data_IF_103759259545
#
_entry.id   IF_103759259545
#
_cell.length_a   1.000
_cell.length_b   1.000
_cell.length_c   1.000
_cell.angle_alpha   90.00
_cell.angle_beta   90.00
_cell.angle_gamma   90.00
#
_symmetry.space_group_name_H-M   'P 1'
#
loop_
_entity.id
_entity.type
_entity.pdbx_description
1 polymer ?
#
# COMPACT_ATOMS: atom_id res chain seq x y z
N UNK A 1 16.35 -6.47 12.73
CA UNK A 1 18.17 -7.06 13.30
C UNK A 1 17.61 -8.44 13.22
N UNK A 2 17.64 -9.37 12.19
CA UNK A 2 17.89 -10.45 12.17
C UNK A 2 19.11 -10.79 12.82
N UNK A 3 19.28 -12.00 13.57
CA UNK A 3 21.17 -12.68 13.94
C UNK A 3 21.04 -13.84 13.37
N UNK A 4 22.22 -13.30 11.97
CA UNK A 4 22.89 -13.85 10.98
C UNK A 4 23.53 -15.39 11.65
N UNK A 5 24.66 -14.97 12.76
CA UNK A 5 25.47 -16.56 13.30
C UNK A 5 25.75 -16.04 14.45
N UNK A 6 25.59 -16.97 15.75
CA UNK A 6 26.38 -17.02 17.22
C UNK A 6 25.89 -15.46 17.87
N UNK A 7 24.15 -15.49 17.40
CA UNK A 7 23.96 -14.36 18.29
C UNK A 7 24.33 -12.73 17.63
N UNK A 8 25.03 -12.73 16.69
CA UNK A 8 25.79 -10.82 15.80
C UNK A 8 24.36 -10.77 15.33
N UNK A 9 23.73 -9.51 14.89
CA UNK A 9 22.94 -8.86 14.25
C UNK A 9 23.95 -8.56 13.24
N UNK A 10 23.36 -8.05 12.11
CA UNK A 10 23.96 -7.94 11.02
C UNK A 10 24.55 -6.43 11.13
N UNK A 11 24.04 -5.51 11.83
CA UNK A 11 24.54 -4.43 11.98
C UNK A 11 26.00 -4.76 13.49
N UNK A 12 26.19 -5.70 13.47
CA UNK A 12 27.18 -5.94 14.76
C UNK A 12 28.51 -6.37 13.46
N UNK A 13 28.13 -6.87 12.48
CA UNK A 13 29.16 -7.52 11.50
C UNK A 13 29.70 -6.27 10.23
N UNK A 14 28.65 -6.11 10.26
CA UNK A 14 29.00 -4.47 9.30
C UNK A 14 28.43 -3.35 9.40
N UNK A 15 29.52 -2.15 9.44
CA UNK A 15 29.05 -0.65 9.61
C UNK A 15 28.25 -0.49 8.54
N UNK A 16 26.73 -0.18 8.91
CA UNK A 16 25.77 0.03 8.11
C UNK A 16 25.66 1.83 8.00
N UNK A 17 25.10 2.39 7.13
CA UNK A 17 24.82 4.16 7.14
C UNK A 17 23.85 3.91 6.18
N UNK A 18 22.53 5.12 6.36
CA UNK A 18 21.99 5.58 5.25
C UNK A 18 22.68 6.48 4.84
N UNK A 19 22.36 6.69 3.30
CA UNK A 19 22.68 7.94 2.54
C UNK A 19 21.97 9.14 2.88
N UNK A 20 22.64 10.43 3.43
CA UNK A 20 22.33 11.18 4.22
C UNK A 20 22.86 12.63 3.62
N UNK A 21 22.84 13.40 4.53
CA UNK A 21 23.45 15.16 4.04
C UNK A 21 24.91 14.89 4.04
N UNK A 22 25.95 13.83 5.14
CA UNK A 22 27.13 13.87 5.18
C UNK A 22 27.81 12.67 4.33
N UNK A 23 29.16 13.16 4.82
CA UNK A 23 30.00 12.02 3.84
C UNK A 23 29.83 10.47 4.09
N UNK A 24 30.12 9.36 3.57
CA UNK A 24 29.88 8.24 3.84
C UNK A 24 31.32 8.05 4.48
N UNK A 25 31.43 7.42 5.63
CA UNK A 25 32.46 6.95 6.35
C UNK A 25 33.33 5.90 5.08
N UNK A 26 34.87 5.64 5.75
CA UNK A 26 35.47 4.93 4.29
C UNK A 26 35.56 3.61 5.12
N UNK A 27 34.97 3.08 6.44
CA UNK A 27 34.73 1.85 6.75
C UNK A 27 33.47 1.70 6.36
N UNK A 28 32.30 2.02 6.10
CA UNK A 28 30.62 1.65 5.38
C UNK A 28 30.47 0.47 4.29
N UNK A 29 30.25 -0.57 5.08
CA UNK A 29 30.13 -1.31 4.00
C UNK A 29 28.71 -1.94 3.76
N UNK A 30 28.19 -1.22 4.02
CA UNK A 30 26.42 -1.29 3.79
C UNK A 30 25.98 0.11 3.83
N UNK A 31 25.30 0.19 2.52
CA UNK A 31 24.82 1.99 2.22
C UNK A 31 23.15 1.28 2.04
N UNK A 32 22.22 2.08 2.65
CA UNK A 32 20.74 2.46 2.41
C UNK A 32 20.59 3.95 1.51
N UNK A 33 19.75 3.68 0.81
CA UNK A 33 19.70 4.92 -0.02
C UNK A 33 18.30 5.00 -0.85
N UNK A 34 17.54 5.48 -1.15
CA UNK A 34 16.49 5.82 -1.90
C UNK A 34 16.85 6.30 -3.03
N UNK A 35 15.93 5.66 -4.05
CA UNK A 35 16.31 6.47 -5.58
C UNK A 35 16.98 7.50 -5.77
N UNK A 36 15.38 8.33 -4.87
CA UNK A 36 15.42 9.79 -5.24
C UNK A 36 16.81 10.67 -4.27
N UNK A 37 17.33 9.97 -3.22
CA UNK A 37 18.60 10.63 -2.95
C UNK A 37 19.52 9.94 -3.70
N UNK A 38 19.73 8.79 -3.55
CA UNK A 38 20.97 8.71 -5.14
C UNK A 38 20.95 9.58 -6.64
N UNK A 39 19.67 10.11 -6.78
CA UNK A 39 19.31 11.15 -7.97
C UNK A 39 19.90 12.34 -7.49
N UNK A 40 19.58 12.83 -6.10
CA UNK A 40 20.04 14.09 -5.73
C UNK A 40 21.41 14.25 -5.51
N UNK A 41 22.11 13.02 -5.15
CA UNK A 41 23.38 13.39 -4.91
C UNK A 41 23.95 13.23 -6.47
N UNK A 42 23.95 12.70 -6.88
CA UNK A 42 24.44 11.96 -8.32
C UNK A 42 24.62 13.08 -9.10
N UNK A 43 23.20 13.76 -9.61
CA UNK A 43 22.83 14.72 -10.85
C UNK A 43 22.83 15.89 -10.54
N UNK A 44 22.46 15.83 -8.88
CA UNK A 44 22.07 17.28 -8.93
C UNK A 44 22.58 18.19 -7.21
N UNK A 45 23.83 17.57 -6.87
CA UNK A 45 24.36 18.07 -6.19
C UNK A 45 25.17 19.51 -6.46
N UNK A 46 25.29 20.74 -5.88
CA UNK A 46 25.53 21.89 -6.24
C UNK A 46 27.22 22.48 -6.00
N UNK A 47 27.32 21.63 -4.70
CA UNK A 47 28.96 21.83 -4.62
C UNK A 47 29.94 20.76 -5.08
N UNK A 48 30.34 20.83 -6.30
CA UNK A 48 31.40 20.16 -7.33
C UNK A 48 32.53 19.26 -6.43
N UNK A 49 32.86 19.60 -5.19
CA UNK A 49 33.80 18.69 -3.91
C UNK A 49 33.81 17.70 -3.42
N UNK A 50 32.43 17.68 -2.71
CA UNK A 50 32.00 16.73 -1.49
C UNK A 50 30.94 15.81 -1.67
N UNK A 51 30.39 16.10 -2.96
CA UNK A 51 29.46 14.30 -2.75
C UNK A 51 29.51 13.55 -3.98
N UNK A 52 30.50 13.79 -4.79
CA UNK A 52 30.12 12.75 -5.92
C UNK A 52 30.71 11.64 -5.63
N UNK A 53 29.56 10.61 -5.71
CA UNK A 53 30.25 9.04 -5.34
C UNK A 53 30.86 8.62 -6.82
N UNK A 54 31.80 7.95 -6.82
CA UNK A 54 32.72 7.21 -7.71
C UNK A 54 32.32 6.25 -8.13
N UNK A 55 31.96 5.98 -9.46
CA UNK A 55 31.62 5.00 -10.44
C UNK A 55 32.16 3.32 -9.56
N UNK A 56 32.95 3.44 -8.90
CA UNK A 56 33.27 2.13 -7.81
C UNK A 56 33.40 1.80 -7.00
N UNK A 57 32.10 3.16 -6.64
CA UNK A 57 32.14 3.18 -4.91
C UNK A 57 31.56 2.05 -4.29
N UNK A 58 30.68 0.93 -5.39
CA UNK A 58 30.14 -0.07 -4.99
C UNK A 58 30.41 -1.55 -5.71
N UNK A 59 30.75 -2.05 -5.14
CA UNK A 59 30.73 -3.30 -5.70
C UNK A 59 29.06 -4.15 -6.12
N UNK A 60 28.27 -4.08 -5.43
CA UNK A 60 26.60 -4.85 -5.42
C UNK A 60 25.98 -3.51 -4.86
N UNK A 61 24.70 -3.60 -5.88
CA UNK A 61 23.43 -2.81 -5.75
C UNK A 61 22.53 -3.32 -5.72
N UNK A 62 21.95 -3.77 -4.53
CA UNK A 62 20.80 -4.53 -3.96
C UNK A 62 19.31 -3.30 -4.20
N UNK A 63 18.29 -3.75 -5.36
CA UNK A 63 17.48 -2.95 -5.62
C UNK A 63 15.85 -4.25 -5.32
N UNK A 64 15.38 -3.56 -4.21
CA UNK A 64 13.96 -4.18 -3.40
C UNK A 64 12.75 -3.31 -4.20
N UNK A 65 12.13 -4.03 -3.86
CA UNK A 65 10.65 -3.83 -4.91
C UNK A 65 10.74 -2.88 -6.50
N UNK A 66 11.85 -3.65 -7.00
CA UNK A 66 12.55 -4.06 -8.23
C UNK A 66 11.29 -3.06 -9.76
N UNK A 67 10.05 -3.78 -9.21
CA UNK A 67 9.29 -3.47 -10.37
C UNK A 67 8.77 -1.62 -10.16
N UNK A 68 8.86 -1.44 -9.21
CA UNK A 68 8.70 -0.02 -9.00
C UNK A 68 9.16 1.18 -10.00
N UNK A 69 10.24 0.88 -10.58
CA UNK A 69 10.61 1.64 -11.53
C UNK A 69 10.00 2.12 -12.81
N UNK A 70 9.09 1.92 -13.06
CA UNK A 70 7.92 1.70 -13.88
C UNK A 70 6.59 2.37 -13.13
N UNK A 71 5.95 3.35 -13.84
CA UNK A 71 4.53 3.23 -13.37
C UNK A 71 3.25 3.35 -13.85
N UNK A 72 2.45 2.18 -13.79
CA UNK A 72 1.35 1.42 -13.34
C UNK A 72 0.46 2.44 -12.36
N UNK A 73 1.55 2.44 -11.33
CA UNK A 73 0.48 2.31 -9.99
C UNK A 73 0.74 4.46 -10.04
N UNK A 74 -0.43 4.70 -10.21
CA UNK A 74 -0.81 6.72 -10.74
C UNK A 74 -1.55 6.80 -9.31
N UNK A 75 -0.98 6.32 -7.80
CA UNK A 75 -0.94 6.79 -6.61
C UNK A 75 0.45 7.03 -5.91
N UNK A 76 0.94 8.08 -6.42
CA UNK A 76 2.34 8.36 -6.24
C UNK A 76 1.60 9.80 -5.09
N UNK A 77 2.11 9.34 -3.62
CA UNK A 77 2.14 10.48 -3.23
C UNK A 77 2.35 12.19 -3.53
N UNK A 78 2.11 13.23 -2.84
CA UNK A 78 2.34 14.29 -3.29
C UNK A 78 3.56 14.78 -3.82
N UNK A 79 4.33 14.69 -2.57
CA UNK A 79 5.67 14.38 -3.00
C UNK A 79 6.46 13.45 -4.10
N UNK A 80 6.14 12.67 -4.69
CA UNK A 80 6.64 12.36 -5.98
C UNK A 80 5.97 12.75 -7.24
N UNK A 81 4.78 13.78 -6.98
CA UNK A 81 4.12 14.43 -7.80
C UNK A 81 5.11 15.89 -8.57
N UNK A 82 6.33 15.90 -8.22
CA UNK A 82 7.21 17.08 -8.00
C UNK A 82 8.57 16.50 -9.37
N UNK A 83 8.32 14.96 -9.76
CA UNK A 83 8.60 14.48 -10.97
C UNK A 83 7.37 14.44 -12.23
N UNK A 84 7.50 15.67 -13.20
CA UNK A 84 6.70 16.14 -13.89
C UNK A 84 6.49 15.15 -14.83
N UNK A 85 7.19 13.83 -14.94
CA UNK A 85 7.05 13.21 -16.04
C UNK A 85 7.40 11.69 -15.77
N UNK A 86 6.74 10.83 -15.78
CA UNK A 86 6.71 9.41 -15.69
C UNK A 86 8.22 8.92 -16.60
N UNK A 87 8.60 9.39 -17.83
CA UNK A 87 9.56 9.09 -18.71
C UNK A 87 10.70 9.11 -17.87
N UNK A 88 10.55 10.39 -17.17
CA UNK A 88 11.83 10.80 -16.36
C UNK A 88 12.01 9.90 -15.26
N UNK A 89 11.31 9.27 -14.28
CA UNK A 89 11.50 9.04 -13.35
C UNK A 89 12.25 7.53 -13.55
N UNK A 90 11.65 6.73 -14.69
CA UNK A 90 12.33 5.65 -15.41
C UNK A 90 13.59 5.70 -15.91
N UNK A 91 14.08 7.26 -16.90
CA UNK A 91 14.70 7.50 -16.95
C UNK A 91 16.03 7.41 -15.73
N UNK A 92 15.18 8.07 -14.56
CA UNK A 92 16.28 8.48 -13.47
C UNK A 92 16.94 7.46 -12.42
N UNK A 93 15.69 6.56 -12.67
CA UNK A 93 16.45 5.40 -12.32
C UNK A 93 17.17 4.52 -12.70
N UNK A 94 17.18 3.84 -14.42
CA UNK A 94 17.84 3.27 -15.10
C UNK A 94 19.32 4.33 -14.70
N UNK A 95 18.96 5.35 -15.04
CA UNK A 95 20.48 5.93 -14.74
C UNK A 95 21.65 6.21 -13.44
N UNK A 96 20.68 6.24 -12.56
CA UNK A 96 21.40 5.43 -11.07
C UNK A 96 22.27 4.28 -11.20
N UNK A 97 21.19 3.56 -11.63
CA UNK A 97 21.85 1.80 -11.88
C UNK A 97 22.73 1.81 -12.66
N UNK A 98 22.93 2.25 -13.69
CA UNK A 98 23.83 2.65 -15.08
C UNK A 98 24.95 3.29 -14.49
N UNK A 99 25.19 4.09 -13.75
CA UNK A 99 25.88 5.15 -13.23
C UNK A 99 27.36 4.39 -12.59
N UNK A 100 26.68 3.11 -11.80
CA UNK A 100 28.24 2.79 -11.43
C UNK A 100 28.79 1.06 -12.05
N UNK A 101 29.92 1.07 -11.41
CA UNK A 101 30.60 -0.34 -11.87
C UNK A 101 30.13 -1.57 -11.16
N UNK A 102 28.76 -1.83 -11.05
CA UNK A 102 28.47 -2.66 -9.79
C UNK A 102 27.61 -3.92 -10.43
N UNK A 103 27.51 -4.90 -9.91
CA UNK A 103 26.57 -5.82 -9.87
C UNK A 103 24.99 -4.97 -9.06
N UNK A 104 24.17 -5.90 -10.41
CA UNK A 104 22.63 -5.38 -9.65
C UNK A 104 21.89 -6.62 -9.61
N UNK A 105 21.56 -6.71 -8.44
CA UNK A 105 20.47 -7.46 -7.88
C UNK A 105 18.70 -6.89 -7.94
N UNK A 106 18.27 -6.89 -8.72
CA UNK A 106 16.98 -6.96 -8.38
C UNK A 106 15.86 -7.82 -7.74
N UNK A 107 15.14 -7.35 -6.57
CA UNK A 107 14.42 -7.80 -5.91
C UNK A 107 13.14 -8.09 -6.28
N UNK A 108 12.34 -9.27 -6.17
CA UNK A 108 10.52 -8.35 -6.17
C UNK A 108 9.44 -9.31 -6.40
N UNK A 109 8.38 -9.07 -5.60
CA UNK A 109 7.39 -10.29 -5.37
C UNK A 109 6.75 -10.30 -6.67
N UNK A 110 6.22 -9.27 -7.62
CA UNK A 110 5.61 -9.33 -8.24
C UNK A 110 6.60 -8.28 -9.62
N UNK A 111 7.03 -9.26 -10.66
CA UNK A 111 8.00 -8.99 -11.75
C UNK A 111 6.62 -8.38 -12.68
N UNK A 112 7.27 -6.98 -13.25
CA UNK A 112 7.05 -6.44 -14.44
C UNK A 112 7.48 -6.28 -15.94
N UNK A 113 6.87 -6.44 -17.01
CA UNK A 113 7.59 -6.80 -18.17
C UNK A 113 9.10 -5.95 -17.90
N UNK A 114 9.02 -4.78 -17.94
CA UNK A 114 10.11 -4.03 -17.73
C UNK A 114 11.17 -3.80 -16.66
N UNK A 115 10.61 -4.84 -15.79
CA UNK A 115 11.91 -5.80 -14.63
C UNK A 115 13.00 -6.34 -15.50
N UNK A 116 11.82 -7.16 -16.39
CA UNK A 116 13.46 -7.77 -17.34
C UNK A 116 14.22 -6.57 -18.38
N UNK A 117 13.58 -5.86 -18.72
CA UNK A 117 14.51 -4.48 -19.35
C UNK A 117 15.29 -4.44 -18.68
N UNK A 118 15.54 -4.14 -17.47
CA UNK A 118 16.53 -3.24 -16.70
C UNK A 118 17.27 -4.18 -16.17
N UNK A 119 16.53 -5.68 -15.78
CA UNK A 119 17.44 -6.42 -14.39
C UNK A 119 17.99 -8.21 -15.59
N UNK A 120 17.51 -8.74 -16.72
CA UNK A 120 17.62 -9.36 -17.35
C UNK A 120 15.96 -10.02 -17.29
N UNK A 121 16.57 -11.58 -16.73
CA UNK A 121 15.64 -12.51 -17.08
C UNK A 121 15.96 -13.12 -15.53
N UNK A 122 14.83 -13.30 -14.78
CA UNK A 122 14.75 -13.61 -13.56
C UNK A 122 16.09 -14.99 -13.34
N UNK A 123 17.08 -15.05 -12.14
CA UNK A 123 17.52 -16.06 -11.74
C UNK A 123 16.81 -16.79 -10.81
N UNK A 124 16.33 -16.78 -10.64
CA UNK A 124 15.59 -17.16 -8.87
C UNK A 124 14.02 -16.65 -9.09
N UNK A 125 13.15 -18.22 -8.98
CA UNK A 125 11.74 -17.67 -8.98
C UNK A 125 11.09 -18.64 -8.01
N UNK A 126 10.68 -17.85 -7.00
CA UNK A 126 9.74 -18.39 -6.26
C UNK A 126 8.38 -18.60 -5.89
N UNK A 127 7.04 -19.15 -6.60
CA UNK A 127 5.66 -18.76 -7.31
C UNK A 127 5.24 -18.59 -5.51
N UNK A 128 4.10 -17.81 -5.71
CA UNK A 128 3.20 -17.89 -4.67
C UNK A 128 2.39 -19.33 -4.41
N UNK A 129 2.25 -20.35 -5.56
CA UNK A 129 1.94 -21.60 -5.56
C UNK A 129 3.18 -22.13 -4.79
N UNK A 130 3.87 -22.18 -4.98
CA UNK A 130 5.79 -23.29 -4.11
C UNK A 130 5.24 -22.37 -3.16
N UNK A 131 5.24 -21.92 -2.60
CA UNK A 131 5.08 -21.30 -1.12
C UNK A 131 4.15 -21.49 -0.42
N UNK A 132 2.95 -22.07 -1.33
CA UNK A 132 1.91 -22.51 -0.10
C UNK A 132 2.49 -23.99 -0.42
N UNK A 133 2.50 -24.54 -1.42
CA UNK A 133 2.66 -26.28 -0.69
C UNK A 133 4.04 -26.37 -0.08
N UNK A 134 5.01 -25.97 0.14
CA UNK A 134 5.96 -25.74 1.04
C UNK A 134 5.94 -25.33 2.11
N UNK A 135 4.51 -25.20 2.54
CA UNK A 135 3.64 -24.84 3.48
C UNK A 135 4.65 -23.13 4.52
N UNK A 136 5.38 -22.17 3.47
CA UNK A 136 5.25 -21.29 4.29
C UNK A 136 4.33 -20.06 3.71
N UNK A 137 3.32 -20.23 2.78
CA UNK A 137 2.32 -19.26 2.90
C UNK A 137 0.86 -20.27 2.69
N UNK A 138 -0.44 -19.44 3.01
CA UNK A 138 -1.64 -20.10 3.13
C UNK A 138 -1.78 -19.62 1.81
N UNK A 139 -2.99 -20.33 1.52
CA UNK A 139 -3.84 -20.44 0.48
C UNK A 139 -5.12 -19.48 0.84
N UNK A 140 -5.62 -18.37 0.06
CA UNK A 140 -6.43 -17.86 0.38
C UNK A 140 -7.74 -18.26 -0.43
N UNK A 141 -9.15 -17.86 0.47
CA UNK A 141 -10.35 -18.50 -0.56
C UNK A 141 -10.49 -17.13 -1.19
N UNK A 142 -11.78 -18.11 -2.23
CA UNK A 142 -11.94 -17.50 -3.24
C UNK A 142 -12.60 -16.15 -3.42
N UNK A 143 -12.62 -14.38 -3.76
CA UNK A 143 -13.17 -13.34 -2.77
C UNK A 143 -14.54 -13.59 -2.85
N UNK A 144 -15.26 -13.18 -2.03
CA UNK A 144 -16.57 -12.88 -1.68
C UNK A 144 -16.91 -11.42 -2.38
N UNK A 145 -17.78 -11.79 -2.96
CA UNK A 145 -18.26 -10.07 -4.11
C UNK A 145 -19.53 -9.67 -3.33
N UNK A 146 -19.55 -8.37 -2.35
CA UNK A 146 -20.68 -7.82 -2.32
C UNK A 146 -21.56 -7.34 -3.28
N UNK A 147 -22.43 -7.51 -3.75
CA UNK A 147 -23.20 -6.71 -5.35
C UNK A 147 -24.08 -6.10 -4.91
N UNK A 148 -23.85 -5.19 -5.38
CA UNK A 148 -24.99 -3.33 -4.65
C UNK A 148 -25.62 -3.09 -6.48
N UNK A 149 -26.81 -2.72 -6.54
CA UNK A 149 -27.21 -2.26 -7.93
C UNK A 149 -26.54 -1.23 -8.38
N UNK A 150 -25.55 -0.10 -7.54
CA UNK A 150 -24.61 0.75 -7.86
C UNK A 150 -23.23 0.08 -8.82
N UNK A 151 -22.59 -0.93 -8.12
CA UNK A 151 -21.49 -1.25 -8.23
C UNK A 151 -21.95 -2.70 -9.51
N UNK A 152 -23.05 -2.99 -9.84
CA UNK A 152 -23.27 -3.32 -11.25
C UNK A 152 -23.74 -2.98 -12.70
N UNK A 153 -24.81 -1.89 -11.78
CA UNK A 153 -25.40 -1.29 -13.11
C UNK A 153 -24.83 0.49 -13.63
N UNK A 154 -23.86 0.93 -12.44
CA UNK A 154 -23.72 2.14 -12.27
C UNK A 154 -24.50 3.04 -11.96
N UNK A 155 -24.20 4.77 -12.35
CA UNK A 155 -25.22 5.67 -11.73
C UNK A 155 -25.22 6.15 -12.95
N UNK A 156 -26.92 6.23 -13.67
CA UNK A 156 -27.06 7.20 -14.79
C UNK A 156 -28.35 8.19 -13.93
N UNK A 157 -28.02 9.66 -14.49
CA UNK A 157 -28.95 11.04 -14.66
C UNK A 157 -29.36 11.03 -15.83
N UNK A 158 -30.69 11.12 -15.89
CA UNK A 158 -31.38 11.78 -17.66
C UNK A 158 -31.54 12.87 -17.13
N UNK A 159 -30.97 13.69 -18.44
CA UNK A 159 -31.29 15.09 -18.68
C UNK A 159 -32.30 15.43 -18.11
N UNK A 160 -32.36 16.74 -16.96
CA UNK A 160 -33.65 17.52 -16.62
C UNK A 160 -34.16 16.88 -14.74
N UNK A 161 -32.77 15.72 -14.72
CA UNK A 161 -32.93 15.51 -13.36
C UNK A 161 -32.05 16.06 -12.32
N UNK A 162 -32.34 16.49 -11.47
CA UNK A 162 -31.22 17.03 -10.12
C UNK A 162 -31.01 15.85 -9.09
N UNK A 163 -29.25 15.55 -9.31
CA UNK A 163 -28.67 14.77 -8.58
C UNK A 163 -28.79 15.14 -7.19
N UNK A 164 -28.62 14.45 -5.95
CA UNK A 164 -28.30 14.78 -4.99
C UNK A 164 -26.93 14.69 -4.39
N UNK A 165 -25.88 15.42 -4.54
CA UNK A 165 -24.78 14.78 -3.90
C UNK A 165 -24.37 15.22 -2.27
N UNK A 166 -23.62 14.59 -1.98
CA UNK A 166 -23.38 14.70 -0.47
C UNK A 166 -21.63 14.97 -0.47
N UNK A 167 -21.71 16.35 0.30
CA UNK A 167 -20.45 17.00 0.42
C UNK A 167 -20.05 16.04 1.95
N UNK A 168 -18.91 15.24 1.42
CA UNK A 168 -18.34 15.17 2.86
C UNK A 168 -17.83 16.03 3.79
N UNK A 169 -17.55 17.21 3.17
CA UNK A 169 -17.03 18.09 4.26
C UNK A 169 -17.61 19.30 5.00
N UNK A 170 -19.19 19.62 4.18
CA UNK A 170 -20.11 20.09 4.51
C UNK A 170 -21.21 19.12 5.57
N UNK A 171 -21.05 17.92 5.40
CA UNK A 171 -21.72 16.66 5.83
C UNK A 171 -23.37 17.19 5.09
N UNK A 172 -23.43 17.97 4.39
CA UNK A 172 -24.92 18.38 3.75
C UNK A 172 -24.79 17.25 2.49
N UNK A 173 -25.96 17.01 2.31
CA UNK A 173 -26.55 16.47 1.05
C UNK A 173 -27.05 18.11 0.32
N UNK A 174 -26.18 17.99 -0.39
CA UNK A 174 -26.32 19.24 -2.46
C UNK A 174 -27.93 18.82 -3.13
N UNK A 175 -28.66 19.37 -3.63
CA UNK A 175 -29.24 19.02 -4.88
C UNK A 175 -28.69 19.98 -6.02
N UNK A 176 -27.82 19.46 -6.80
CA UNK A 176 -27.36 20.11 -7.85
C UNK A 176 -28.49 20.66 -8.65
N UNK A 177 -27.87 21.78 -9.90
CA UNK A 177 -28.71 22.40 -10.69
C UNK A 177 -29.63 21.24 -11.91
N UNK A 178 -30.31 21.28 -12.29
CA UNK A 178 -30.94 20.55 -13.19
C UNK A 178 -29.97 20.25 -14.05
N UNK A 179 -29.40 18.81 -14.46
CA UNK A 179 -29.37 18.56 -15.75
C UNK A 179 -28.94 18.68 -17.04
N UNK A 180 -28.44 19.77 -18.14
CA UNK A 180 -28.32 19.82 -19.28
C UNK A 180 -28.70 18.83 -20.09
N UNK A 181 -27.31 17.98 -19.70
CA UNK A 181 -27.24 16.47 -20.56
C UNK A 181 -27.34 15.25 -19.53
N UNK A 182 -27.61 14.31 -20.26
CA UNK A 182 -27.37 13.15 -19.53
C UNK A 182 -25.96 12.93 -18.90
N UNK A 183 -25.96 12.29 -17.63
CA UNK A 183 -24.55 12.13 -16.54
C UNK A 183 -24.61 10.52 -16.43
N UNK A 184 -23.40 10.01 -16.54
CA UNK A 184 -23.47 8.49 -16.56
C UNK A 184 -22.15 8.09 -15.74
N UNK A 185 -21.61 8.24 -14.81
CA UNK A 185 -20.75 7.18 -14.31
C UNK A 185 -21.06 5.65 -14.03
N UNK A 186 -19.89 4.95 -15.01
CA UNK A 186 -19.69 3.65 -14.91
C UNK A 186 -18.97 2.73 -14.06
N UNK A 187 -19.21 1.76 -13.39
CA UNK A 187 -19.23 0.81 -12.20
C UNK A 187 -17.31 1.40 -11.86
N UNK A 188 -16.22 1.60 -12.61
CA UNK A 188 -15.25 1.70 -12.31
C UNK A 188 -14.80 3.09 -11.51
N UNK A 189 -15.59 4.18 -12.05
CA UNK A 189 -15.74 5.19 -11.15
C UNK A 189 -16.20 5.41 -9.52
N UNK A 190 -16.90 4.36 -9.42
CA UNK A 190 -17.38 4.59 -7.63
C UNK A 190 -15.74 3.79 -6.74
N UNK A 191 -15.74 4.69 -5.95
CA UNK A 191 -14.69 4.89 -4.67
C UNK A 191 -13.61 5.22 -5.58
N UNK A 192 -13.49 6.09 -6.41
CA UNK A 192 -12.59 6.12 -7.05
C UNK A 192 -12.57 7.86 -7.35
N UNK A 193 -13.61 8.51 -8.17
CA UNK A 193 -14.27 9.39 -9.11
C UNK A 193 -15.76 9.85 -8.00
N UNK A 194 -16.65 8.83 -7.51
CA UNK A 194 -17.63 9.01 -6.75
C UNK A 194 -17.75 8.26 -5.62
N UNK A 195 -17.83 8.51 -4.39
CA UNK A 195 -18.00 8.23 -3.06
C UNK A 195 -19.12 8.15 -2.53
N UNK A 196 -19.96 7.25 -2.34
CA UNK A 196 -21.34 7.42 -2.00
C UNK A 196 -21.92 7.24 -0.48
N UNK A 197 -22.17 7.73 0.23
CA UNK A 197 -22.50 7.41 1.77
C UNK A 197 -23.73 6.11 1.75
N UNK A 198 -24.46 6.35 1.18
CA UNK A 198 -25.42 4.87 0.93
C UNK A 198 -24.48 3.76 0.17
N UNK A 199 -24.09 3.87 -0.41
CA UNK A 199 -23.03 2.88 -1.02
C UNK A 199 -22.42 2.45 0.27
N UNK A 200 -21.77 3.08 0.52
CA UNK A 200 -20.61 2.54 1.28
C UNK A 200 -21.05 2.16 2.45
N UNK A 201 -22.30 2.60 3.50
CA UNK A 201 -23.81 2.16 4.43
C UNK A 201 -23.94 1.15 4.17
N UNK A 202 -24.20 0.38 2.78
CA UNK A 202 -24.78 -0.61 2.51
C UNK A 202 -23.92 -2.28 1.97
N UNK A 203 -22.77 -1.32 1.53
CA UNK A 203 -21.34 -2.60 1.96
C UNK A 203 -20.73 -2.82 3.25
N UNK A 204 -20.99 -1.72 4.13
CA UNK A 204 -20.56 -2.03 5.53
C UNK A 204 -21.79 -2.55 6.83
N UNK A 205 -22.81 -2.53 6.31
CA UNK A 205 -24.04 -3.50 6.68
C UNK A 205 -23.72 -4.83 6.57
N UNK A 206 -23.26 -5.12 5.37
CA UNK A 206 -23.24 -6.45 5.03
C UNK A 206 -21.77 -6.82 5.32
N UNK A 207 -20.67 -6.39 5.80
CA UNK A 207 -19.49 -6.65 6.05
C UNK A 207 -19.26 -6.40 7.89
N UNK A 208 -20.27 -5.84 8.18
CA UNK A 208 -20.36 -6.19 9.52
C UNK A 208 -20.92 -7.77 10.30
N UNK A 209 -21.51 -8.12 9.39
CA UNK A 209 -22.08 -9.60 9.68
C UNK A 209 -21.45 -10.55 9.85
N UNK A 210 -19.50 -10.24 9.35
CA UNK A 210 -18.61 -11.17 9.15
C UNK A 210 -17.24 -11.45 9.85
N UNK A 211 -17.33 -9.54 10.42
CA UNK A 211 -16.25 -9.35 11.02
C UNK A 211 -16.41 -9.15 12.01
N UNK A 212 -15.73 -9.87 13.23
CA UNK A 212 -16.46 -9.36 14.88
C UNK A 212 -15.01 -8.66 15.12
N UNK A 213 -15.67 -7.49 15.79
CA UNK A 213 -14.25 -6.10 16.25
C UNK A 213 -13.91 -6.49 17.75
N UNK A 214 -14.39 -7.43 18.12
CA UNK A 214 -13.50 -8.30 19.57
C UNK A 214 -12.56 -9.12 19.35
N UNK A 215 -12.40 -10.13 18.36
CA UNK A 215 -11.52 -10.70 17.86
C UNK A 215 -10.26 -10.54 17.76
N UNK A 216 -9.29 -11.55 17.77
CA UNK A 216 -7.56 -11.51 18.18
C UNK A 216 -7.36 -11.18 16.72
N UNK A 217 -8.07 -12.09 15.49
CA UNK A 217 -7.93 -11.85 14.25
C UNK A 217 -8.29 -10.36 13.20
N UNK A 218 -6.94 -9.99 12.62
CA UNK A 218 -7.50 -8.41 12.34
C UNK A 218 -7.70 -8.19 10.61
N UNK A 219 -8.32 -7.32 10.61
CA UNK A 219 -9.16 -7.23 9.38
C UNK A 219 -8.40 -5.98 8.79
N UNK A 220 -8.10 -5.57 7.14
CA UNK A 220 -7.45 -5.28 6.80
C UNK A 220 -8.45 -4.19 5.61
N UNK A 221 -8.70 -3.42 5.91
CA UNK A 221 -9.78 -2.55 4.62
C UNK A 221 -9.11 -1.26 3.70
N UNK A 222 -9.08 -1.82 2.73
CA UNK A 222 -8.66 -0.76 1.78
C UNK A 222 -9.53 0.68 1.54
N UNK A 223 -9.48 2.10 1.63
CA UNK A 223 -10.19 3.10 1.21
C UNK A 223 -9.40 4.03 0.05
N UNK A 224 -10.27 4.47 -0.66
CA UNK A 224 -9.94 5.11 -2.02
C UNK A 224 -9.22 6.68 -1.66
N UNK A 225 -9.20 6.92 -0.67
CA UNK A 225 -9.13 8.53 -0.06
C UNK A 225 -8.89 8.48 1.24
N UNK A 226 -8.04 9.45 2.17
CA UNK A 226 -7.75 9.80 3.67
C UNK A 226 -9.66 9.86 4.10
N UNK A 227 -10.19 10.96 3.84
CA UNK A 227 -11.64 11.43 3.24
C UNK A 227 -12.74 10.24 3.85
N UNK A 228 -12.67 9.15 2.69
CA UNK A 228 -13.39 7.64 2.14
C UNK A 228 -12.41 6.85 3.58
N UNK A 229 -11.29 6.64 4.56
CA UNK A 229 -11.04 6.22 5.31
C UNK A 229 -11.81 6.56 6.52
N UNK A 230 -11.47 7.78 6.86
CA UNK A 230 -12.82 8.49 7.89
C UNK A 230 -14.27 8.00 8.19
N UNK A 231 -14.78 8.09 6.49
CA UNK A 231 -16.13 7.98 6.16
C UNK A 231 -16.60 6.40 6.77
N UNK A 232 -15.53 5.06 6.34
CA UNK A 232 -15.60 3.92 6.56
C UNK A 232 -15.58 4.00 8.21
N UNK A 233 -14.97 4.40 8.77
CA UNK A 233 -14.61 4.27 9.95
C UNK A 233 -15.92 4.79 10.97
N UNK A 234 -16.50 5.57 10.46
CA UNK A 234 -17.50 6.17 11.45
C UNK A 234 -18.68 5.24 11.20
N UNK A 235 -18.81 4.63 9.88
CA UNK A 235 -19.91 4.02 9.60
C UNK A 235 -19.72 2.35 10.37
N UNK A 236 -18.80 1.69 9.91
CA UNK A 236 -18.14 0.78 11.26
C UNK A 236 -18.95 0.81 12.48
N UNK A 237 -18.30 2.24 13.14
CA UNK A 237 -18.95 2.22 14.56
C UNK A 237 -20.55 2.19 14.19
N UNK A 238 -21.06 3.47 13.66
CA UNK A 238 -22.61 3.28 13.51
C UNK A 238 -23.52 2.01 13.42
N UNK A 239 -22.82 1.11 12.41
CA UNK A 239 -23.70 -0.16 11.90
C UNK A 239 -23.48 -1.27 12.71
N UNK A 240 -22.29 -1.37 13.61
CA UNK A 240 -21.94 -2.22 14.69
C UNK A 240 -22.79 -1.75 16.19
N UNK A 241 -22.82 -0.51 15.90
CA UNK A 241 -23.85 0.04 17.47
C UNK A 241 -25.53 -0.32 16.77
N UNK A 242 -25.71 -0.22 15.35
CA UNK A 242 -27.40 -0.82 15.37
C UNK A 242 -27.44 -1.74 15.24
N UNK A 243 -26.81 -3.17 15.37
CA UNK A 243 -26.91 -4.10 15.59
C UNK A 243 -26.07 -4.64 16.85
N UNK A 244 -26.53 -3.94 17.65
CA UNK A 244 -26.52 -4.15 18.90
C UNK A 244 -24.76 -4.62 19.31
N UNK A 245 -23.79 -4.72 18.96
CA UNK A 245 -22.60 -4.85 19.07
C UNK A 245 -21.75 -4.27 19.87
N UNK A 246 -21.08 -4.61 20.55
CA UNK A 246 -20.13 -3.65 21.83
C UNK A 246 -19.07 -3.76 20.99
N UNK A 247 -18.58 -2.37 20.45
CA UNK A 247 -16.95 -1.84 19.86
C UNK A 247 -16.06 -1.48 20.59
N UNK A 248 -15.22 -2.13 21.41
CA UNK A 248 -14.02 -1.11 21.86
C UNK A 248 -13.47 0.43 21.42
N UNK A 249 -13.54 0.96 21.68
CA UNK A 249 -13.20 2.37 21.28
C UNK A 249 -11.51 2.12 20.54
N UNK A 250 -10.40 1.30 20.58
CA UNK A 250 -9.27 1.19 20.01
C UNK A 250 -9.54 0.11 19.29
N UNK A 251 -10.61 -0.74 18.81
CA UNK A 251 -10.91 -1.52 17.92
C UNK A 251 -10.48 -0.84 16.76
N UNK A 252 -11.46 0.14 16.39
CA UNK A 252 -11.32 0.34 14.63
C UNK A 252 -10.62 1.76 14.98
N UNK A 253 -9.69 1.83 13.79
CA UNK A 253 -8.31 2.80 13.36
C UNK A 253 -8.33 3.07 12.31
N UNK A 254 -8.12 4.39 11.82
CA UNK A 254 -7.21 4.74 10.06
C UNK A 254 -6.05 5.01 10.96
N UNK A 255 -5.37 3.97 9.92
CA UNK A 255 -4.31 3.86 9.85
C UNK A 255 -3.45 4.72 8.25
N UNK A 256 -3.33 5.51 8.05
CA UNK A 256 -2.81 6.56 6.70
C UNK A 256 -1.59 7.23 6.98
N UNK A 257 -0.41 7.59 6.07
CA UNK A 257 0.29 8.71 6.68
C UNK A 257 -0.23 10.12 6.55
N UNK A 258 -1.27 10.60 6.53
CA UNK A 258 -1.98 11.55 7.10
C UNK A 258 -2.34 11.73 8.66
N UNK A 259 -2.59 10.69 9.36
CA UNK A 259 -2.98 10.23 10.59
C UNK A 259 -1.73 10.68 11.73
N UNK A 260 -2.15 10.80 12.92
CA UNK A 260 -1.44 11.49 14.20
C UNK A 260 -0.45 10.24 14.39
N UNK A 261 0.91 10.43 14.31
CA UNK A 261 1.77 9.13 14.71
C UNK A 261 1.21 7.99 13.80
N UNK A 262 1.59 7.84 12.70
CA UNK A 262 1.38 6.67 11.87
C UNK A 262 2.15 5.42 12.26
N UNK A 263 2.78 5.56 12.80
CA UNK A 263 4.25 4.72 12.78
C UNK A 263 4.15 4.08 13.84
N UNK A 264 3.10 4.58 15.17
CA UNK A 264 2.63 3.86 16.30
C UNK A 264 1.63 3.27 16.70
N UNK A 265 -0.07 3.67 15.91
CA UNK A 265 -0.60 2.84 14.82
C UNK A 265 -0.25 1.85 14.29
N UNK A 266 0.71 1.41 13.54
CA UNK A 266 1.07 0.15 13.09
C UNK A 266 1.54 -0.40 13.91
N UNK A 267 2.51 0.32 14.75
CA UNK A 267 2.88 -0.73 15.91
C UNK A 267 2.17 -1.13 16.47
N UNK A 268 0.99 -0.67 16.50
CA UNK A 268 -0.19 -1.21 17.62
C UNK A 268 -0.75 -2.22 16.80
N UNK A 269 -1.39 -1.74 15.69
CA UNK A 269 -1.73 -2.80 14.70
C UNK A 269 -1.51 -4.06 14.64
N UNK A 270 -0.32 -4.03 14.93
CA UNK A 270 1.17 -4.93 14.78
C UNK A 270 1.37 -5.97 15.69
N UNK A 271 1.22 -5.28 17.40
CA UNK A 271 1.55 -5.99 18.42
C UNK A 271 0.71 -6.39 19.21
N UNK A 272 -0.48 -5.18 19.51
CA UNK A 272 -1.25 -5.68 20.64
C UNK A 272 -3.26 -5.87 19.68
N UNK A 273 -3.85 -6.38 20.91
CA UNK A 273 -5.20 -7.13 20.70
C UNK A 273 -5.70 -6.22 19.72
N UNK A 274 -6.07 -4.86 20.16
CA UNK A 274 -6.64 -3.76 19.30
C UNK A 274 -5.54 -2.31 18.85
N UNK A 275 -5.55 -1.93 17.72
CA UNK A 275 -6.51 -1.93 16.88
C UNK A 275 -6.86 -3.57 16.32
N UNK A 276 -8.05 -3.86 16.02
CA UNK A 276 -8.18 -5.26 15.20
C UNK A 276 -8.31 -4.99 13.76
N UNK A 277 -9.28 -3.93 13.34
CA UNK A 277 -9.57 -3.29 12.62
C UNK A 277 -8.89 -1.91 11.96
N UNK A 278 -8.51 -2.34 10.97
CA UNK A 278 -7.13 -1.06 10.22
C UNK A 278 -7.87 -0.75 8.91
N UNK A 279 -8.04 0.53 8.47
CA UNK A 279 -8.72 1.31 7.49
C UNK A 279 -7.42 1.87 7.11
N UNK A 280 -6.96 1.78 5.67
CA UNK A 280 -5.72 2.17 5.30
C UNK A 280 -5.94 2.77 3.60
N UNK A 281 -5.16 3.71 3.14
CA UNK A 281 -4.88 4.06 1.85
C UNK A 281 -3.99 3.07 1.27
N UNK A 282 -3.04 3.34 1.51
CA UNK A 282 -1.59 3.03 1.10
C UNK A 282 -0.58 2.67 2.41
N UNK A 283 -0.38 2.88 3.64
CA UNK A 283 0.24 2.90 4.12
C UNK A 283 0.53 1.54 4.99
N UNK A 284 -0.50 0.58 4.81
CA UNK A 284 -0.22 -0.93 5.17
C UNK A 284 0.04 -1.51 3.44
N UNK A 285 -0.21 -0.96 2.78
CA UNK A 285 0.86 -1.97 1.43
C UNK A 285 1.62 -2.70 1.64
N UNK A 286 2.69 -1.70 1.36
CA UNK A 286 4.42 -2.21 1.85
C UNK A 286 4.92 -2.15 3.28
N UNK A 287 6.00 -3.29 3.09
CA UNK A 287 6.96 -3.08 4.38
C UNK A 287 6.69 -3.39 5.77
N UNK A 288 4.89 -3.81 6.15
CA UNK A 288 4.45 -4.15 7.10
C UNK A 288 3.90 -5.40 7.50
N UNK A 289 4.67 -6.27 8.08
CA UNK A 289 4.54 -7.55 8.52
C UNK A 289 3.27 -7.28 9.89
N UNK A 290 2.43 -7.91 9.22
CA UNK A 290 1.25 -8.76 10.28
C UNK A 290 0.23 -9.86 10.04
N UNK A 291 1.03 -10.73 10.54
CA UNK A 291 0.34 -12.19 10.15
C UNK A 291 -0.76 -12.31 10.54
N UNK A 292 -1.61 -11.46 11.51
CA UNK A 292 -2.79 -12.22 12.17
C UNK A 292 -4.17 -11.69 11.12
N UNK A 293 -3.34 -11.00 10.09
CA UNK A 293 -4.33 -10.25 8.97
C UNK A 293 -5.42 -11.47 8.62
N UNK A 294 -6.16 -11.98 8.52
CA UNK A 294 -7.18 -13.07 8.14
C UNK A 294 -8.21 -12.30 6.97
N UNK A 295 -9.13 -11.12 7.11
CA UNK A 295 -9.36 -10.53 6.28
C UNK A 295 -8.94 -9.26 5.57
N UNK A 296 -9.33 -9.14 4.21
CA UNK A 296 -9.08 -8.04 3.25
C UNK A 296 -10.35 -7.73 2.75
N UNK A 297 -10.49 -6.63 2.84
CA UNK A 297 -11.49 -5.54 2.38
C UNK A 297 -11.68 -4.66 1.29
N UNK A 298 -11.90 -4.71 -0.18
CA UNK A 298 -11.45 -3.43 -0.93
C UNK A 298 -12.80 -2.70 -1.42
N UNK A 299 -12.69 -1.57 -0.50
CA UNK A 299 -13.37 -0.18 -0.42
C UNK A 299 -13.48 0.42 -1.59
N UNK A 300 -11.66 0.10 -2.27
CA UNK A 300 -11.48 1.28 -3.64
C UNK A 300 -11.66 0.55 -4.65
N UNK A 301 -11.44 0.67 -5.78
CA UNK A 301 -11.10 0.10 -7.07
C UNK A 301 -9.69 -0.09 -7.06
N UNK A 302 -9.31 -0.57 -7.70
CA UNK A 302 -7.48 -1.03 -7.81
C UNK A 302 -7.39 -1.70 -9.30
N UNK A 303 -6.91 -1.09 -10.16
CA UNK A 303 -6.77 -1.77 -11.66
C UNK A 303 -5.69 -2.04 -11.83
N UNK A 304 -4.19 -1.95 -10.98
CA UNK A 304 -2.99 -2.29 -10.55
C UNK A 304 -3.15 -4.07 -10.35
N UNK A 305 -2.84 -4.45 -11.34
CA UNK A 305 -2.37 -6.70 -10.68
C UNK A 305 -1.36 -6.52 -9.35
N UNK A 306 -0.17 -5.68 -9.56
CA UNK A 306 0.49 -5.50 -8.87
C UNK A 306 0.29 -4.87 -7.34
N UNK A 307 0.27 -4.07 -7.58
CA UNK A 307 -0.83 -3.78 -6.15
C UNK A 307 -1.66 -4.75 -5.47
N UNK A 308 -2.68 -5.27 -6.23
CA UNK A 308 -3.93 -6.11 -5.71
C UNK A 308 -3.22 -7.37 -5.16
N UNK A 309 -2.34 -7.81 -6.11
CA UNK A 309 -1.44 -8.86 -5.21
C UNK A 309 -0.21 -8.65 -4.27
N UNK A 310 0.02 -7.61 -4.11
CA UNK A 310 0.82 -6.95 -2.64
C UNK A 310 -0.52 -6.56 -1.72
N UNK A 311 -1.33 -6.00 -2.27
CA UNK A 311 -2.48 -6.37 -0.98
C UNK A 311 -2.89 -7.64 -0.19
N UNK A 312 -3.06 -8.64 -1.44
CA UNK A 312 -3.34 -10.40 -1.17
C UNK A 312 -2.50 -10.73 -0.35
N UNK A 313 -1.48 -10.15 -0.52
CA UNK A 313 -0.05 -10.96 0.44
C UNK A 313 0.38 -10.72 1.70
N UNK A 314 -1.08 -9.91 2.00
CA UNK A 314 -0.97 -9.42 3.23
C UNK A 314 -1.67 -10.04 4.52
N UNK A 315 -2.61 -10.92 3.79
CA UNK A 315 -3.40 -11.99 4.66
C UNK A 315 -3.02 -13.90 4.35
N UNK A 316 -1.72 -13.80 3.41
CA UNK A 316 -1.32 -15.45 3.18
C UNK A 316 -0.37 -15.64 4.00
N UNK A 317 0.00 -15.17 5.07
CA UNK A 317 0.96 -15.08 6.27
C UNK A 317 0.72 -16.36 7.02
N UNK A 318 1.46 -16.89 7.70
CA UNK A 318 1.06 -17.82 8.95
C UNK A 318 0.85 -17.19 10.04
N UNK A 319 0.29 -17.61 10.85
CA UNK A 319 0.64 -16.92 11.90
C UNK A 319 0.00 -17.99 13.29
N UNK A 320 0.67 -18.56 14.06
CA UNK A 320 0.26 -19.69 15.12
C UNK A 320 -0.60 -19.20 16.19
N UNK A 321 -0.57 -17.80 16.45
CA UNK A 321 -1.14 -17.20 17.56
C UNK A 321 -2.64 -17.20 17.63
N UNK A 322 -3.23 -17.13 16.15
CA UNK A 322 -4.29 -17.07 16.22
C UNK A 322 -5.13 -18.81 14.85
N UNK A 323 -4.25 -19.60 14.69
CA UNK A 323 -4.38 -21.05 14.22
C UNK A 323 -4.11 -21.03 12.85
N UNK A 324 -3.85 -19.82 12.65
CA UNK A 324 -3.66 -19.70 11.00
C UNK A 324 -2.54 -20.51 10.60
N UNK A 325 -2.84 -21.65 9.85
CA UNK A 325 -1.47 -22.94 9.89
C UNK A 325 -2.34 -23.37 8.77
N UNK A 326 -1.80 -23.93 7.58
CA UNK A 326 -2.27 -24.83 6.93
C UNK A 326 -3.17 -25.39 6.96
#
# INVERSE_FOLDING_TARGET
DYKIENFNTFADIYKINKLGKQDTEIETRVQFATVQSMVKRLFYATDEKKNQLSIDAYDCIIVDEAHRGYNEDKQLNEEDLSFRDQADYVGQYKRVIEYFDAFVIGLTATPALHTTNIFGAPVFTYSYREAVIDGNLIDHEPPYQIKTKLNTEGIKWKKGERPKVYDPETNTIEELAELEDELKFDVESFNRAVITSPFNRTVIQELVKYIDPQSEEKTLIFAASDEHADTIVNLLFEEYEAIGVDVPQDAIKKITGKAYNPQELVRLYKNEKFPNIAVTVDLLTTGVNVPAITNLVFMRCTNSRILFEQMLGRATRLCQKIHKTH
#
